data_IF_055880033244
#
_entry.id   IF_055880033244
#
_cell.length_a   1.000
_cell.length_b   1.000
_cell.length_c   1.000
_cell.angle_alpha   90.00
_cell.angle_beta   90.00
_cell.angle_gamma   90.00
#
_symmetry.space_group_name_H-M   'P 1'
#
loop_
_entity.id
_entity.type
_entity.pdbx_description
1 polymer ?
#
# COMPACT_ATOMS: atom_id res chain seq x y z
N UNK A 1 22.03 -5.71 31.78
CA UNK A 1 21.64 -6.68 31.20
C UNK A 1 21.57 -6.46 30.15
N UNK A 2 22.27 -7.25 28.86
CA UNK A 2 22.15 -7.17 27.23
C UNK A 2 21.32 -8.26 27.18
N UNK A 3 20.44 -7.82 26.24
CA UNK A 3 18.92 -8.45 26.00
C UNK A 3 19.13 -9.44 24.31
N UNK A 4 19.75 -10.64 24.68
CA UNK A 4 20.37 -11.42 23.46
C UNK A 4 19.45 -11.61 22.63
N UNK A 5 18.16 -11.09 22.69
CA UNK A 5 17.04 -11.00 21.74
C UNK A 5 17.36 -10.01 20.37
N UNK A 6 17.35 -9.15 20.57
CA UNK A 6 17.71 -7.53 20.00
C UNK A 6 19.04 -8.16 19.27
N UNK A 7 20.35 -9.21 19.87
CA UNK A 7 20.83 -9.10 18.81
C UNK A 7 20.73 -10.16 18.27
N UNK A 8 19.92 -11.32 18.02
CA UNK A 8 19.55 -12.21 16.91
C UNK A 8 18.64 -11.30 16.09
N UNK A 9 17.61 -10.39 16.39
CA UNK A 9 16.62 -9.65 15.39
C UNK A 9 17.78 -8.77 14.32
N UNK A 10 19.20 -7.78 14.95
CA UNK A 10 19.68 -7.45 14.15
C UNK A 10 20.62 -8.01 12.93
N UNK A 11 21.07 -9.36 13.81
CA UNK A 11 21.78 -10.40 12.39
C UNK A 11 20.67 -11.17 11.44
N UNK A 12 19.39 -11.40 11.80
CA UNK A 12 18.45 -12.07 11.02
C UNK A 12 18.12 -10.69 10.17
N UNK A 13 18.13 -9.22 10.16
CA UNK A 13 17.85 -8.10 9.26
C UNK A 13 19.02 -7.74 8.38
N UNK A 14 20.73 -7.80 9.43
CA UNK A 14 21.79 -8.12 8.40
C UNK A 14 22.13 -8.74 7.53
N UNK A 15 21.45 -9.99 7.80
CA UNK A 15 21.51 -11.26 6.13
C UNK A 15 20.58 -10.86 4.95
N UNK A 16 19.23 -10.02 5.19
CA UNK A 16 18.58 -10.22 4.69
C UNK A 16 18.87 -8.70 3.98
N UNK A 17 19.96 -7.63 4.16
CA UNK A 17 20.26 -6.22 3.80
C UNK A 17 21.56 -6.73 3.41
N UNK A 18 22.10 -8.02 3.33
CA UNK A 18 23.36 -7.74 2.83
C UNK A 18 23.43 -8.74 1.50
N UNK A 19 21.99 -9.83 1.71
CA UNK A 19 22.12 -10.43 0.25
C UNK A 19 21.72 -9.75 -0.94
N UNK A 20 21.54 -8.14 -0.61
CA UNK A 20 21.08 -7.52 -1.64
C UNK A 20 22.74 -6.21 -2.15
N UNK A 21 23.68 -6.56 -1.39
CA UNK A 21 25.05 -5.93 -2.43
C UNK A 21 25.77 -6.65 -2.39
N UNK A 22 25.41 -7.20 -4.06
CA UNK A 22 26.42 -7.61 -5.18
C UNK A 22 26.54 -6.28 -5.57
N UNK A 23 27.79 -5.57 -5.48
CA UNK A 23 27.85 -4.60 -5.91
C UNK A 23 28.10 -4.60 -7.70
N UNK A 24 27.46 -4.19 -8.41
CA UNK A 24 27.95 -3.70 -9.86
C UNK A 24 29.27 -3.28 -10.35
N UNK A 25 29.78 -4.56 -10.98
CA UNK A 25 30.73 -3.82 -11.68
C UNK A 25 30.17 -3.07 -13.36
N UNK A 26 31.34 -2.32 -13.53
CA UNK A 26 30.68 -1.27 -14.91
C UNK A 26 30.57 -2.18 -15.64
N UNK A 27 29.47 -2.04 -16.33
CA UNK A 27 28.73 -2.94 -17.85
C UNK A 27 29.76 -2.29 -19.27
N UNK A 28 30.58 -2.88 -19.07
CA UNK A 28 31.20 -2.66 -20.86
C UNK A 28 30.48 -3.81 -21.67
N UNK A 29 30.34 -3.94 -22.66
CA UNK A 29 29.57 -4.19 -23.62
C UNK A 29 29.44 -5.92 -23.77
N UNK A 30 28.91 -6.74 -24.37
CA UNK A 30 28.44 -7.99 -24.77
C UNK A 30 28.58 -9.07 -23.70
N UNK A 31 27.54 -9.80 -23.32
CA UNK A 31 27.56 -10.87 -24.16
C UNK A 31 26.26 -11.55 -23.58
N UNK A 32 25.17 -12.12 -24.86
CA UNK A 32 24.05 -12.79 -24.48
C UNK A 32 23.75 -13.95 -24.55
N UNK A 33 23.83 -14.04 -22.99
CA UNK A 33 23.46 -15.24 -22.25
C UNK A 33 22.19 -14.69 -20.94
N UNK A 34 21.29 -14.54 -20.79
CA UNK A 34 20.41 -14.58 -20.84
C UNK A 34 19.75 -15.95 -19.74
N UNK A 35 19.56 -16.28 -18.76
CA UNK A 35 19.03 -18.07 -18.64
C UNK A 35 17.72 -17.91 -19.31
N UNK A 36 17.64 -18.69 -20.52
CA UNK A 36 16.27 -19.27 -20.99
C UNK A 36 15.48 -20.05 -19.88
N UNK A 37 14.55 -19.28 -19.02
CA UNK A 37 13.87 -19.36 -18.23
C UNK A 37 11.80 -20.18 -19.80
N UNK A 38 12.36 -21.51 -20.25
CA UNK A 38 11.50 -21.96 -20.80
C UNK A 38 9.83 -21.90 -20.01
N UNK A 39 9.11 -20.97 -20.54
CA UNK A 39 8.15 -20.42 -19.92
C UNK A 39 7.03 -21.48 -19.84
N UNK A 40 5.88 -21.05 -19.13
CA UNK A 40 4.72 -21.77 -18.86
C UNK A 40 4.25 -22.27 -20.56
N UNK A 41 3.67 -23.66 -20.87
CA UNK A 41 3.29 -23.75 -22.26
C UNK A 41 1.76 -23.63 -21.82
N UNK A 42 1.00 -22.29 -22.84
CA UNK A 42 -0.59 -22.55 -22.80
C UNK A 42 -1.06 -22.72 -23.97
N UNK A 43 -2.31 -23.49 -24.34
CA UNK A 43 -2.97 -23.63 -25.36
C UNK A 43 -3.91 -21.94 -25.83
N UNK A 44 -4.10 -21.81 -26.55
CA UNK A 44 -5.35 -20.87 -27.22
C UNK A 44 -6.37 -21.62 -26.99
N UNK A 45 -7.24 -21.17 -26.47
CA UNK A 45 -8.97 -21.36 -26.65
C UNK A 45 -9.64 -20.81 -27.79
N UNK A 46 -9.10 -19.77 -28.49
CA UNK A 46 -10.09 -18.96 -29.15
C UNK A 46 -9.05 -18.43 -30.23
N UNK A 47 -9.32 -17.80 -31.34
CA UNK A 47 -8.18 -17.34 -32.17
C UNK A 47 -7.65 -15.75 -31.67
N UNK A 48 -6.13 -16.10 -31.13
CA UNK A 48 -5.05 -15.15 -31.06
C UNK A 48 -4.26 -14.31 -32.26
N UNK A 49 -4.54 -13.13 -31.80
CA UNK A 49 -3.58 -12.30 -32.90
C UNK A 49 -2.25 -12.41 -32.34
N UNK A 50 -1.23 -12.31 -33.21
CA UNK A 50 0.07 -12.45 -32.81
C UNK A 50 0.69 -11.16 -33.41
N UNK A 51 1.76 -10.33 -32.93
CA UNK A 51 1.91 -8.90 -33.05
C UNK A 51 3.94 -9.28 -32.74
N UNK A 52 3.98 -8.20 -33.87
CA UNK A 52 5.85 -8.00 -33.98
C UNK A 52 6.50 -6.94 -32.33
N UNK A 53 5.34 -6.20 -31.58
CA UNK A 53 5.72 -5.22 -30.82
C UNK A 53 4.23 -5.53 -30.24
N UNK A 54 4.12 -4.77 -28.61
CA UNK A 54 2.67 -4.78 -28.32
C UNK A 54 1.85 -3.68 -29.31
N UNK A 55 0.72 -3.66 -29.77
CA UNK A 55 -0.51 -3.41 -30.23
C UNK A 55 0.40 -2.26 -31.80
N UNK A 56 1.40 -2.92 -32.40
CA UNK A 56 1.42 -2.60 -33.28
C UNK A 56 0.98 -3.55 -34.18
N UNK A 57 1.56 -3.44 -36.00
CA UNK A 57 0.92 -4.75 -36.85
C UNK A 57 0.56 -6.25 -36.63
N UNK A 58 -0.20 -6.85 -37.13
CA UNK A 58 -0.05 -7.89 -36.49
C UNK A 58 0.72 -9.14 -37.80
N UNK A 59 0.93 -9.87 -36.84
CA UNK A 59 2.31 -10.83 -37.55
C UNK A 59 1.65 -12.08 -38.34
N UNK A 60 0.77 -12.41 -37.55
CA UNK A 60 -0.04 -13.54 -37.57
C UNK A 60 -1.17 -14.13 -36.66
N UNK A 61 -2.19 -14.63 -37.33
CA UNK A 61 -3.31 -15.39 -36.62
C UNK A 61 -3.15 -16.53 -35.96
N UNK A 62 -3.09 -16.93 -34.82
CA UNK A 62 -2.86 -18.24 -34.20
C UNK A 62 -4.40 -18.98 -34.00
N UNK A 63 -4.77 -19.96 -34.76
CA UNK A 63 -6.11 -20.86 -34.31
C UNK A 63 -5.83 -21.40 -32.99
N UNK A 64 -7.15 -21.38 -32.51
CA UNK A 64 -7.97 -22.32 -31.14
C UNK A 64 -6.60 -23.55 -31.19
N UNK A 65 -6.26 -24.22 -29.71
CA UNK A 65 -5.46 -25.27 -29.71
C UNK A 65 -4.07 -25.00 -30.16
N UNK A 66 -3.65 -24.02 -30.74
CA UNK A 66 -2.21 -23.57 -30.89
C UNK A 66 -1.15 -23.32 -29.76
N UNK A 67 -0.38 -24.33 -29.41
CA UNK A 67 0.70 -24.54 -28.10
C UNK A 67 1.29 -22.96 -28.04
N UNK A 68 0.85 -22.13 -26.98
CA UNK A 68 2.20 -20.83 -27.10
C UNK A 68 3.31 -21.42 -26.01
N UNK A 69 4.72 -20.88 -26.27
CA UNK A 69 5.64 -20.91 -25.26
C UNK A 69 6.15 -19.22 -24.76
N UNK A 70 4.76 -19.22 -23.21
CA UNK A 70 5.58 -17.79 -22.81
C UNK A 70 6.98 -17.40 -22.77
N UNK A 71 7.63 -16.11 -22.70
CA UNK A 71 8.83 -16.38 -22.12
C UNK A 71 9.19 -15.44 -20.78
N UNK A 72 8.25 -15.33 -20.26
CA UNK A 72 7.42 -14.47 -19.06
C UNK A 72 7.84 -13.21 -19.12
N UNK A 73 7.99 -12.57 -19.91
CA UNK A 73 8.12 -11.19 -20.50
C UNK A 73 6.57 -10.55 -21.16
N UNK A 74 6.59 -9.33 -19.95
CA UNK A 74 5.31 -8.39 -20.51
C UNK A 74 5.72 -7.10 -20.62
N UNK A 75 4.18 -6.47 -21.01
CA UNK A 75 4.61 -5.31 -21.67
C UNK A 75 4.47 -3.97 -20.22
N UNK A 76 5.39 -3.10 -20.60
CA UNK A 76 5.85 -2.19 -19.67
C UNK A 76 4.27 -1.14 -19.26
N UNK A 77 3.44 -1.65 -20.06
CA UNK A 77 2.12 -0.97 -20.12
C UNK A 77 0.84 -1.76 -19.82
N UNK A 78 -0.69 -1.74 -19.63
CA UNK A 78 -1.36 -2.21 -19.96
C UNK A 78 -2.38 -1.61 -20.89
N UNK A 79 -3.20 -2.02 -22.04
CA UNK A 79 -3.71 -1.78 -23.35
C UNK A 79 -5.43 -2.25 -23.72
N UNK A 80 -5.93 -1.10 -23.61
CA UNK A 80 -6.87 -1.59 -24.04
C UNK A 80 -7.50 -1.94 -25.35
N UNK A 81 -8.41 -3.11 -25.02
CA UNK A 81 -9.07 -3.79 -26.63
C UNK A 81 -10.77 -3.54 -26.06
N UNK A 82 -11.36 -4.25 -26.87
CA UNK A 82 -12.32 -4.27 -27.44
C UNK A 82 -12.65 -5.64 -27.18
N UNK A 83 -13.78 -6.42 -26.73
CA UNK A 83 -14.01 -7.62 -27.11
C UNK A 83 -15.68 -7.84 -26.11
N UNK A 84 -16.13 -8.89 -27.43
CA UNK A 84 -17.79 -8.36 -27.52
C UNK A 84 -17.87 -6.50 -27.06
N UNK A 85 -18.90 -6.93 -26.11
CA UNK A 85 -19.50 -5.48 -25.48
C UNK A 85 -17.92 -4.70 -23.91
N UNK A 86 -17.57 -5.83 -23.94
CA UNK A 86 -16.50 -5.24 -22.85
C UNK A 86 -15.81 -4.93 -22.88
N UNK A 87 -15.02 -3.25 -22.19
CA UNK A 87 -13.70 -2.70 -22.56
C UNK A 87 -12.42 -3.56 -21.83
N UNK A 88 -11.82 -4.06 -22.42
CA UNK A 88 -10.79 -5.13 -21.05
C UNK A 88 -9.25 -4.61 -21.29
N UNK A 89 -8.69 -4.14 -19.98
CA UNK A 89 -7.60 -3.77 -20.05
C UNK A 89 -6.41 -3.90 -19.18
N UNK A 90 -5.78 -4.97 -20.57
CA UNK A 90 -4.71 -6.18 -20.18
C UNK A 90 -3.50 -5.83 -21.03
N UNK A 91 -2.19 -6.42 -20.55
CA UNK A 91 -1.32 -6.16 -21.06
C UNK A 91 -0.94 -6.86 -22.33
N UNK A 92 0.65 -6.98 -22.87
CA UNK A 92 0.64 -7.93 -24.55
C UNK A 92 1.68 -8.94 -23.22
N UNK A 93 1.59 -10.18 -23.81
CA UNK A 93 2.22 -10.95 -23.04
C UNK A 93 3.62 -11.92 -24.39
N UNK A 94 4.69 -11.67 -24.01
CA UNK A 94 5.73 -12.11 -25.10
C UNK A 94 5.49 -13.42 -25.05
N UNK A 95 5.60 -14.44 -26.52
CA UNK A 95 5.42 -15.55 -26.56
C UNK A 95 7.01 -16.28 -27.58
N UNK A 96 7.32 -17.31 -27.76
CA UNK A 96 7.96 -17.81 -28.90
C UNK A 96 6.98 -18.36 -29.82
N UNK A 97 7.31 -18.08 -31.23
CA UNK A 97 6.53 -18.70 -32.12
C UNK A 97 7.50 -19.63 -32.63
N UNK A 98 8.77 -19.22 -32.73
CA UNK A 98 10.07 -20.43 -33.47
C UNK A 98 10.92 -20.30 -32.50
N UNK A 99 12.38 -20.90 -32.59
CA UNK A 99 13.53 -20.57 -32.20
C UNK A 99 14.02 -19.15 -32.38
N UNK A 100 14.04 -18.53 -33.29
CA UNK A 100 14.51 -17.38 -33.55
C UNK A 100 13.67 -15.97 -33.80
N UNK A 101 12.19 -16.27 -33.37
CA UNK A 101 11.51 -15.62 -33.31
C UNK A 101 10.30 -15.26 -32.30
N UNK A 102 10.28 -14.28 -31.64
CA UNK A 102 9.23 -13.58 -30.53
C UNK A 102 8.32 -13.06 -31.28
N UNK A 103 7.16 -13.02 -30.45
CA UNK A 103 5.91 -11.72 -30.51
C UNK A 103 5.42 -12.25 -29.42
N UNK A 104 4.22 -10.71 -29.69
CA UNK A 104 3.54 -10.56 -28.13
C UNK A 104 2.26 -10.63 -28.57
N UNK A 105 1.18 -11.22 -27.56
CA UNK A 105 -0.28 -11.93 -27.86
C UNK A 105 -0.80 -11.20 -26.88
N UNK A 106 -2.08 -10.06 -26.57
CA UNK A 106 -3.02 -9.65 -25.57
C UNK A 106 -3.39 -10.96 -24.86
N UNK A 107 -3.34 -10.19 -23.55
CA UNK A 107 -2.88 -11.29 -22.50
C UNK A 107 -4.37 -11.27 -21.31
N UNK A 108 -5.50 -11.61 -22.36
CA UNK A 108 -6.82 -11.73 -21.90
C UNK A 108 -6.88 -13.47 -21.37
N UNK A 109 -7.70 -13.81 -20.58
CA UNK A 109 -7.54 -14.90 -19.81
C UNK A 109 -8.12 -15.95 -20.39
N UNK A 110 -9.58 -15.50 -21.13
CA UNK A 110 -10.52 -16.28 -22.15
C UNK A 110 -9.44 -17.05 -23.09
N UNK A 111 -8.41 -16.20 -23.77
CA UNK A 111 -7.65 -16.84 -24.74
C UNK A 111 -7.02 -17.82 -24.78
N UNK A 112 -6.97 -18.22 -23.08
CA UNK A 112 -5.70 -19.60 -23.11
C UNK A 112 -6.07 -20.11 -22.29
N UNK A 113 -5.65 -21.33 -21.74
CA UNK A 113 -6.19 -22.67 -21.14
C UNK A 113 -5.07 -22.05 -19.46
N UNK A 114 -5.79 -21.31 -18.82
CA UNK A 114 -5.07 -21.13 -17.29
C UNK A 114 -5.42 -22.50 -16.52
N UNK A 115 -4.26 -23.25 -16.26
CA UNK A 115 -4.57 -24.19 -15.04
C UNK A 115 -4.76 -23.64 -13.55
N UNK A 116 -4.24 -22.36 -13.45
CA UNK A 116 -4.70 -21.63 -12.25
C UNK A 116 -5.34 -20.75 -11.75
N UNK A 117 -5.79 -19.98 -11.14
CA UNK A 117 -7.25 -19.47 -10.79
C UNK A 117 -6.70 -18.21 -11.77
N UNK A 118 -8.11 -18.02 -13.01
CA UNK A 118 -7.44 -16.82 -13.75
C UNK A 118 -7.20 -15.38 -13.59
N UNK A 119 -8.39 -15.18 -12.49
CA UNK A 119 -8.41 -14.15 -11.76
C UNK A 119 -6.45 -13.39 -11.73
N UNK A 120 -6.22 -14.69 -10.65
CA UNK A 120 -4.40 -14.84 -10.22
C UNK A 120 -3.80 -14.32 -11.16
N UNK A 121 -3.95 -15.36 -12.43
CA UNK A 121 -2.98 -15.32 -13.29
C UNK A 121 -2.75 -14.09 -14.45
N UNK A 122 -4.73 -13.36 -14.25
CA UNK A 122 -4.58 -12.08 -14.96
C UNK A 122 -3.96 -10.72 -14.04
N UNK A 123 -4.04 -11.30 -12.75
CA UNK A 123 -3.59 -10.00 -12.20
C UNK A 123 -2.21 -9.46 -11.78
N UNK A 124 -1.72 -11.27 -11.72
CA UNK A 124 0.17 -11.15 -11.77
C UNK A 124 0.70 -10.53 -12.96
N UNK A 125 -0.02 -10.71 -13.80
CA UNK A 125 0.39 -10.05 -15.25
C UNK A 125 0.29 -8.38 -15.33
N UNK A 126 -1.27 -8.30 -15.06
CA UNK A 126 -1.42 -6.68 -14.64
C UNK A 126 -0.35 -6.05 -14.00
N UNK A 127 -0.29 -6.58 -13.15
CA UNK A 127 1.02 -6.01 -11.93
C UNK A 127 2.23 -6.09 -12.51
N UNK A 128 2.83 -6.94 -12.88
CA UNK A 128 4.25 -7.04 -13.69
C UNK A 128 3.72 -5.74 -14.94
N UNK A 129 3.07 -5.66 -15.22
CA UNK A 129 3.47 -4.75 -16.55
C UNK A 129 3.59 -3.04 -15.46
N UNK A 130 2.27 -2.73 -14.95
CA UNK A 130 2.50 -1.32 -14.01
C UNK A 130 3.12 -1.31 -12.97
N UNK A 131 3.23 -2.24 -12.19
CA UNK A 131 4.50 -1.89 -10.95
C UNK A 131 5.98 -2.08 -11.03
N UNK A 132 6.80 -0.97 -10.59
CA UNK A 132 8.03 -1.31 -11.01
C UNK A 132 8.63 -3.30 -10.65
N UNK A 133 9.58 -3.54 -11.22
CA UNK A 133 10.00 -4.82 -10.65
C UNK A 133 10.26 -5.03 -9.22
N UNK A 134 10.76 -4.08 -8.56
CA UNK A 134 11.23 -4.18 -7.14
C UNK A 134 10.00 -4.51 -6.00
N UNK A 135 9.09 -3.66 -6.63
CA UNK A 135 7.56 -3.22 -6.16
C UNK A 135 7.05 -4.44 -6.52
N UNK A 136 7.15 -5.45 -7.64
CA UNK A 136 6.40 -6.27 -8.04
C UNK A 136 7.25 -7.47 -7.44
N UNK A 137 8.09 -8.32 -6.92
CA UNK A 137 8.85 -9.23 -6.35
C UNK A 137 8.38 -8.70 -4.75
N UNK A 138 8.56 -7.57 -3.88
CA UNK A 138 7.84 -7.41 -2.45
C UNK A 138 6.27 -7.70 -2.71
N UNK A 139 5.23 -7.52 -3.84
CA UNK A 139 4.11 -7.95 -4.00
C UNK A 139 3.63 -9.68 -3.94
N UNK A 140 4.92 -10.11 -4.29
CA UNK A 140 4.98 -11.60 -4.39
C UNK A 140 5.12 -12.33 -3.42
N UNK A 141 6.43 -11.44 -2.93
CA UNK A 141 6.64 -11.90 -1.57
C UNK A 141 5.60 -11.91 -0.08
N UNK A 142 4.96 -10.76 -0.24
CA UNK A 142 3.98 -10.20 0.78
C UNK A 142 3.08 -11.27 0.36
N UNK A 143 2.41 -11.78 -0.59
CA UNK A 143 1.54 -12.77 -1.17
C UNK A 143 1.22 -13.94 -0.70
N UNK A 144 2.76 -14.73 -0.64
CA UNK A 144 3.39 -15.68 0.04
C UNK A 144 3.03 -15.52 1.57
N UNK A 145 4.46 -14.74 2.27
CA UNK A 145 3.53 -14.27 3.91
C UNK A 145 2.47 -14.29 4.33
N UNK A 146 1.56 -13.71 3.41
CA UNK A 146 0.12 -13.71 3.98
C UNK A 146 -0.54 -15.06 4.21
N UNK A 147 0.05 -16.05 3.12
CA UNK A 147 -1.00 -17.30 3.08
C UNK A 147 -0.22 -18.01 3.99
N UNK A 148 1.18 -17.72 4.55
CA UNK A 148 1.39 -18.62 5.74
C UNK A 148 0.92 -18.19 7.54
N UNK A 149 0.09 -19.54 7.56
CA UNK A 149 -0.49 -18.58 8.97
C UNK A 149 0.36 -18.56 10.12
N UNK A 150 1.90 -19.03 10.24
CA UNK A 150 2.73 -19.75 11.40
C UNK A 150 3.92 -18.51 11.51
N UNK A 151 3.56 -17.50 10.37
CA UNK A 151 5.12 -16.72 10.52
C UNK A 151 4.48 -15.56 11.42
N UNK A 152 4.51 -15.67 12.72
CA UNK A 152 4.50 -14.23 13.59
C UNK A 152 5.43 -13.54 13.36
N UNK A 153 6.71 -13.56 12.94
CA UNK A 153 7.75 -12.62 13.31
C UNK A 153 7.84 -11.50 12.00
N UNK A 154 6.96 -11.41 11.22
CA UNK A 154 6.83 -10.78 9.46
C UNK A 154 5.88 -9.77 9.94
N UNK A 155 4.94 -10.09 11.21
CA UNK A 155 3.61 -9.36 10.41
C UNK A 155 3.69 -7.92 10.24
N UNK A 156 4.40 -7.37 11.43
CA UNK A 156 4.31 -5.56 11.19
C UNK A 156 5.29 -5.14 9.90
N UNK A 157 6.65 -5.86 9.67
CA UNK A 157 6.58 -5.95 8.19
C UNK A 157 5.81 -5.90 6.87
N UNK A 158 5.19 -7.07 7.04
CA UNK A 158 4.08 -7.48 5.78
C UNK A 158 2.97 -6.08 6.08
N UNK A 159 2.61 -5.55 7.33
CA UNK A 159 1.59 -4.56 7.12
C UNK A 159 2.50 -2.93 6.46
N UNK A 160 3.97 -3.23 7.32
CA UNK A 160 4.28 -1.51 6.02
C UNK A 160 4.81 -1.79 4.92
N UNK A 161 4.88 -3.28 4.63
CA UNK A 161 4.52 -3.38 2.95
C UNK A 161 4.00 -2.93 1.94
N UNK A 162 2.93 -3.61 3.12
CA UNK A 162 1.26 -3.77 2.35
C UNK A 162 0.91 -1.90 2.36
N UNK A 163 0.66 -1.30 3.16
CA UNK A 163 0.92 0.86 2.76
C UNK A 163 1.50 1.07 2.22
N UNK A 164 2.97 0.49 1.68
CA UNK A 164 3.70 1.31 0.50
C UNK A 164 3.27 0.72 -0.72
N UNK A 165 2.79 -0.40 -0.86
CA UNK A 165 2.14 -1.31 -2.37
C UNK A 165 1.43 -0.93 -2.74
N UNK A 166 0.16 -0.60 -1.72
CA UNK A 166 -1.13 -0.38 -1.91
C UNK A 166 -0.78 1.37 -2.60
N UNK A 167 0.08 2.29 -1.64
CA UNK A 167 0.22 3.66 -2.64
C UNK A 167 0.65 3.28 -3.68
N UNK A 168 1.90 2.75 -4.01
CA UNK A 168 2.21 2.40 -5.22
C UNK A 168 1.49 2.01 -6.83
N UNK A 169 0.55 1.12 -5.65
CA UNK A 169 -0.42 0.18 -6.89
C UNK A 169 -1.53 1.43 -7.10
N UNK A 170 -2.26 2.16 -6.59
CA UNK A 170 -3.31 3.50 -6.02
C UNK A 170 -3.08 3.94 -7.58
N UNK A 171 -1.14 4.97 -7.06
CA UNK A 171 -0.56 5.41 -8.38
C UNK A 171 -0.54 4.98 -9.77
N UNK A 172 0.06 3.65 -9.48
CA UNK A 172 0.41 2.92 -11.18
C UNK A 172 -0.87 2.53 -11.86
N UNK A 173 -2.04 2.29 -11.19
CA UNK A 173 -3.37 2.23 -12.56
C UNK A 173 -3.87 3.79 -12.21
N UNK A 174 -3.84 4.86 -11.82
CA UNK A 174 -4.43 6.42 -11.96
C UNK A 174 -4.49 6.53 -13.36
N UNK A 175 -4.05 6.02 -14.68
CA UNK A 175 -3.47 6.71 -15.46
C UNK A 175 -4.91 5.38 -16.09
N UNK A 176 -5.10 4.30 -15.76
CA UNK A 176 -5.97 3.42 -16.75
C UNK A 176 -7.26 3.70 -16.52
N UNK A 177 -7.92 3.08 -17.60
CA UNK A 177 -9.55 2.85 -17.06
C UNK A 177 -10.05 1.87 -15.96
N UNK A 178 -10.78 2.28 -15.34
CA UNK A 178 -11.59 1.50 -14.52
C UNK A 178 -11.58 0.21 -14.24
N UNK A 179 -10.73 -0.95 -13.81
CA UNK A 179 -10.90 -2.08 -13.32
C UNK A 179 -12.05 -2.24 -12.70
N UNK A 180 -12.29 -3.16 -12.47
CA UNK A 180 -13.30 -4.19 -11.73
C UNK A 180 -13.24 -3.90 -10.41
N UNK A 181 -14.50 -3.75 -9.55
CA UNK A 181 -13.88 -3.82 -8.40
C UNK A 181 -13.52 -5.40 -7.40
N UNK A 182 -14.66 -6.29 -8.22
CA UNK A 182 -15.27 -7.46 -7.96
C UNK A 182 -13.98 -8.10 -8.22
N UNK A 183 -12.99 -7.96 -9.10
CA UNK A 183 -11.89 -8.33 -9.74
C UNK A 183 -10.59 -8.23 -8.71
N UNK A 184 -10.82 -6.75 -8.74
CA UNK A 184 -9.89 -6.25 -7.34
C UNK A 184 -9.89 -6.64 -6.32
N UNK A 185 -10.76 -7.21 -5.56
CA UNK A 185 -11.36 -7.72 -4.21
C UNK A 185 -10.28 -8.87 -3.89
N UNK A 186 -9.74 -8.82 -3.09
CA UNK A 186 -8.67 -9.31 -2.20
C UNK A 186 -7.05 -9.51 -3.09
N UNK A 187 -6.71 -8.97 -4.02
CA UNK A 187 -5.34 -8.25 -4.22
C UNK A 187 -4.72 -8.16 -3.68
N UNK A 188 -4.54 -7.06 -2.55
CA UNK A 188 -3.98 -6.67 -1.43
C UNK A 188 -4.45 -7.46 -0.44
N UNK A 189 -2.96 -7.92 0.40
CA UNK A 189 -3.46 -8.56 1.78
C UNK A 189 -3.57 -7.79 2.74
N UNK A 190 -4.84 -8.24 3.34
CA UNK A 190 -5.47 -7.20 4.87
C UNK A 190 -5.81 -6.11 4.18
N UNK A 191 -6.50 -5.81 2.97
CA UNK A 191 -6.92 -4.66 2.42
C UNK A 191 -8.94 -4.73 1.80
N UNK A 192 -9.43 -3.95 1.51
CA UNK A 192 -10.29 -3.91 0.95
C UNK A 192 -10.61 -2.89 -0.12
N UNK A 193 -11.08 -3.24 -1.36
CA UNK A 193 -11.04 -2.51 -2.74
C UNK A 193 -12.15 -1.82 -2.44
N UNK A 194 -11.97 -0.33 -2.94
CA UNK A 194 -12.88 0.34 -3.33
C UNK A 194 -13.11 1.04 -4.65
N UNK A 195 -13.90 1.66 -5.29
CA UNK A 195 -13.73 2.69 -6.28
C UNK A 195 -14.34 4.36 -5.79
N UNK A 196 -13.44 4.83 -6.03
CA UNK A 196 -14.01 6.85 -5.62
C UNK A 196 -14.05 7.03 -7.64
N UNK A 197 -14.58 7.45 -7.66
CA UNK A 197 -15.09 8.63 -8.72
C UNK A 197 -14.00 7.58 -10.06
N UNK A 198 -13.97 6.76 -10.53
CA UNK A 198 -13.39 6.00 -10.84
C UNK A 198 -12.25 5.82 -10.84
N UNK A 199 -11.36 5.49 -9.71
CA UNK A 199 -10.14 5.25 -9.35
C UNK A 199 -10.87 3.85 -8.19
N UNK A 200 -9.23 3.11 -8.71
CA UNK A 200 -9.59 1.70 -8.11
C UNK A 200 -8.39 2.03 -7.29
N UNK A 201 -8.66 1.91 -5.51
CA UNK A 201 -7.33 1.81 -4.73
C UNK A 201 -8.39 0.62 -3.23
N UNK A 202 -7.76 0.94 -2.29
CA UNK A 202 -7.76 -0.04 -0.92
C UNK A 202 -7.53 0.75 0.22
N UNK A 203 -8.54 0.19 1.53
CA UNK A 203 -8.54 0.93 2.50
C UNK A 203 -7.87 -0.84 3.39
N UNK A 204 -7.08 -0.25 4.26
CA UNK A 204 -6.81 -1.52 5.38
C UNK A 204 -7.81 -2.31 6.04
N UNK A 205 -7.93 -3.40 6.51
CA UNK A 205 -8.74 -3.69 7.14
C UNK A 205 -7.88 -4.42 8.09
N UNK A 206 -8.14 -3.26 9.19
CA UNK A 206 -7.35 -3.95 11.08
C UNK A 206 -8.29 -4.66 11.87
N UNK A 207 -9.45 -5.52 11.30
CA UNK A 207 -10.47 -6.60 11.67
C UNK A 207 -9.58 -7.58 11.13
N UNK A 208 -8.81 -7.43 9.49
CA UNK A 208 -8.45 -9.07 9.08
C UNK A 208 -6.81 -8.88 9.51
N UNK A 209 -6.10 -7.76 9.96
CA UNK A 209 -5.06 -7.86 10.85
C UNK A 209 -4.59 -8.44 11.76
N UNK A 210 -5.88 -7.92 13.10
CA UNK A 210 -6.05 -8.29 14.43
C UNK A 210 -6.48 -9.72 14.53
N UNK A 211 -7.21 -10.37 13.20
CA UNK A 211 -7.36 -11.67 13.42
C UNK A 211 -6.06 -12.28 13.26
N UNK A 212 -5.35 -12.06 12.14
CA UNK A 212 -4.11 -12.67 11.72
C UNK A 212 -2.86 -12.38 12.99
N UNK A 213 -3.22 -11.50 13.68
CA UNK A 213 -2.38 -11.02 14.94
C UNK A 213 -2.65 -12.04 16.01
N UNK A 214 -3.72 -12.04 16.46
CA UNK A 214 -4.22 -12.92 17.40
C UNK A 214 -3.92 -14.25 17.15
N UNK A 215 -3.68 -14.46 16.16
CA UNK A 215 -3.12 -16.32 15.94
C UNK A 215 -1.67 -16.21 16.14
N UNK A 216 -0.81 -15.45 16.35
CA UNK A 216 0.53 -15.00 16.72
C UNK A 216 0.77 -15.40 17.93
N UNK A 217 1.89 -15.80 18.24
CA UNK A 217 2.47 -15.56 19.83
C UNK A 217 3.01 -13.87 19.79
N UNK A 218 2.87 -12.94 19.06
CA UNK A 218 3.45 -11.64 19.16
C UNK A 218 2.87 -10.24 19.46
N UNK A 219 2.66 -10.17 20.90
CA UNK A 219 1.47 -9.25 21.26
C UNK A 219 1.73 -7.98 20.93
N UNK A 220 2.59 -7.46 20.80
CA UNK A 220 3.10 -6.12 20.24
C UNK A 220 2.34 -5.68 18.85
N UNK A 221 2.03 -6.64 17.85
CA UNK A 221 1.16 -6.67 16.86
C UNK A 221 0.09 -7.21 17.01
N UNK A 222 -0.31 -7.75 18.06
CA UNK A 222 -1.84 -7.63 18.46
C UNK A 222 -2.56 -6.04 19.34
N UNK A 223 -1.53 -5.65 19.89
CA UNK A 223 -1.50 -4.22 20.74
C UNK A 223 -1.80 -3.00 19.41
N UNK A 224 -1.14 -3.26 18.54
CA UNK A 224 -0.84 -2.46 17.27
C UNK A 224 -2.04 -2.53 16.08
N UNK A 225 -2.98 -3.31 15.91
CA UNK A 225 -4.22 -3.75 15.13
C UNK A 225 -5.25 -3.42 16.16
N UNK A 226 -5.24 -3.67 17.46
CA UNK A 226 -6.53 -3.36 18.37
C UNK A 226 -6.87 -2.09 18.18
N UNK A 227 -5.39 -0.90 19.09
CA UNK A 227 -5.28 0.23 18.63
C UNK A 227 -6.08 0.81 17.52
N UNK A 228 -5.37 0.50 15.98
CA UNK A 228 -5.87 1.01 15.09
C UNK A 228 -7.53 0.67 15.19
N UNK A 229 -8.41 -0.23 15.03
CA UNK A 229 -9.66 -0.39 15.41
C UNK A 229 -9.99 0.40 16.04
N UNK A 230 -9.80 0.39 17.53
CA UNK A 230 -10.43 0.33 18.87
C UNK A 230 -10.47 2.59 18.62
N UNK A 231 -9.14 2.74 18.60
CA UNK A 231 -9.11 4.48 18.59
C UNK A 231 -8.71 5.19 17.50
N UNK A 232 -8.15 4.35 16.21
CA UNK A 232 -7.84 5.89 14.97
C UNK A 232 -8.82 5.31 13.93
N UNK A 233 -9.78 4.27 13.98
CA UNK A 233 -10.98 3.78 12.74
C UNK A 233 -11.99 3.19 14.07
N UNK A 234 -12.76 3.43 14.83
CA UNK A 234 -13.53 2.92 15.58
C UNK A 234 -14.97 2.80 14.65
N UNK A 235 -15.61 3.26 14.76
CA UNK A 235 -16.86 2.67 13.41
C UNK A 235 -16.59 0.89 13.36
N UNK A 236 -15.71 0.79 12.67
CA UNK A 236 -15.80 -0.32 12.05
C UNK A 236 -14.05 -0.87 12.07
N UNK A 237 -13.39 -0.81 12.25
CA UNK A 237 -12.27 -1.10 11.93
C UNK A 237 -11.50 -1.05 11.04
N UNK A 238 -12.10 -0.86 9.91
CA UNK A 238 -11.50 0.18 8.19
C UNK A 238 -10.68 1.36 8.18
N UNK A 239 -9.44 1.18 7.75
CA UNK A 239 -8.83 2.87 7.34
C UNK A 239 -9.95 3.18 6.38
N UNK A 240 -9.76 4.73 6.85
CA UNK A 240 -11.00 5.81 6.26
C UNK A 240 -9.58 6.47 5.93
N UNK A 241 -10.42 7.63 4.85
CA UNK A 241 -9.42 9.30 4.50
C UNK A 241 -9.33 10.04 5.69
N UNK A 242 -10.41 9.83 6.78
CA UNK A 242 -10.03 10.63 7.74
C UNK A 242 -10.21 9.63 9.36
N UNK A 243 -9.00 10.18 10.19
CA UNK A 243 -9.35 9.55 11.36
C UNK A 243 -10.10 9.64 12.60
N UNK A 244 -10.13 9.27 13.73
CA UNK A 244 -11.08 9.55 14.53
C UNK A 244 -10.81 10.88 15.17
N UNK A 245 -9.87 11.57 15.01
CA UNK A 245 -10.09 13.05 15.55
C UNK A 245 -9.62 13.85 14.50
N UNK A 246 -10.65 13.82 13.14
CA UNK A 246 -11.10 14.35 12.09
C UNK A 246 -12.50 14.60 12.18
N UNK A 247 -12.98 15.38 11.80
CA UNK A 247 -14.35 15.75 11.64
C UNK A 247 -15.00 15.66 9.69
N UNK A 248 -15.35 15.00 9.18
CA UNK A 248 -15.09 14.48 8.10
C UNK A 248 -16.44 15.73 7.41
N UNK A 249 -16.33 17.09 5.94
CA UNK A 249 -17.24 17.72 5.89
C UNK A 249 -17.68 17.21 4.33
N UNK A 250 -16.49 16.38 3.61
CA UNK A 250 -16.69 16.29 2.08
C UNK A 250 -16.21 14.96 1.77
N UNK A 251 -15.95 14.12 1.16
CA UNK A 251 -15.24 13.30 0.72
C UNK A 251 -13.71 13.80 0.29
N UNK A 252 -13.16 14.51 0.06
CA UNK A 252 -11.75 15.48 0.63
C UNK A 252 -11.18 16.14 1.33
N UNK A 253 -12.33 17.02 2.61
CA UNK A 253 -12.24 17.89 3.47
C UNK A 253 -12.46 16.96 4.68
N UNK A 254 -11.74 17.51 5.88
CA UNK A 254 -11.99 17.72 7.65
C UNK A 254 -11.79 18.37 7.91
N UNK A 255 -12.39 18.79 9.11
CA UNK A 255 -11.95 19.50 10.21
C UNK A 255 -11.47 18.92 11.36
N UNK A 256 -10.26 19.71 11.90
CA UNK A 256 -9.22 18.87 13.01
C UNK A 256 -10.55 18.92 14.58
N UNK A 257 -10.67 18.13 15.31
CA UNK A 257 -11.33 17.91 15.86
C UNK A 257 -10.29 18.29 17.48
N UNK A 258 -9.03 19.08 17.38
CA UNK A 258 -8.15 19.57 18.13
C UNK A 258 -9.52 20.72 19.24
N UNK A 259 -9.29 20.44 20.37
CA UNK A 259 -9.89 21.29 21.58
C UNK A 259 -10.92 20.24 22.49
N UNK A 260 -10.75 18.72 21.46
CA UNK A 260 -11.88 17.92 22.29
C UNK A 260 -10.78 17.13 23.46
N UNK A 261 -9.60 17.12 23.66
CA UNK A 261 -9.05 16.59 24.21
C UNK A 261 -8.54 15.02 23.55
N UNK A 262 -8.65 14.69 22.14
CA UNK A 262 -9.21 13.35 21.85
C UNK A 262 -7.26 13.41 21.01
N UNK A 263 -6.31 14.30 20.65
CA UNK A 263 -5.13 14.30 20.71
C UNK A 263 -4.55 14.00 21.82
N UNK A 264 -4.95 14.86 22.61
CA UNK A 264 -3.60 14.27 24.16
C UNK A 264 -3.84 13.10 24.86
N UNK A 265 -5.15 12.70 24.49
CA UNK A 265 -5.83 11.11 24.88
C UNK A 265 -4.84 9.78 24.07
N UNK A 266 -4.70 10.44 22.62
CA UNK A 266 -4.37 9.44 21.88
C UNK A 266 -3.03 9.50 22.05
N UNK A 267 -2.44 10.45 22.25
CA UNK A 267 -0.73 10.50 22.50
C UNK A 267 -0.23 9.78 23.53
N UNK A 268 -1.07 10.23 24.68
CA UNK A 268 -1.05 9.28 26.24
C UNK A 268 -0.74 7.85 25.80
N UNK A 269 -1.93 7.35 25.36
CA UNK A 269 -2.17 6.31 24.76
C UNK A 269 -0.57 5.53 24.12
N UNK A 270 -0.17 6.59 22.66
CA UNK A 270 0.63 5.76 21.75
C UNK A 270 2.02 5.87 22.97
N UNK A 271 2.10 6.76 23.93
CA UNK A 271 3.08 6.70 24.42
C UNK A 271 3.42 5.36 25.56
N UNK A 272 2.53 4.85 26.23
CA UNK A 272 2.26 3.83 27.54
C UNK A 272 2.20 2.66 25.93
N UNK A 273 1.77 2.66 24.95
CA UNK A 273 1.72 1.48 24.22
C UNK A 273 3.13 1.31 23.96
N UNK A 274 3.86 2.81 23.22
CA UNK A 274 5.28 2.74 22.89
C UNK A 274 6.54 1.94 24.06
N UNK A 275 6.07 2.41 25.69
CA UNK A 275 6.98 1.89 26.69
C UNK A 275 6.60 0.09 26.32
N UNK A 276 5.06 -0.09 26.28
CA UNK A 276 5.15 -1.35 26.60
C UNK A 276 5.29 -2.78 25.75
N UNK A 277 4.85 -2.13 23.91
CA UNK A 277 5.44 -2.60 23.16
C UNK A 277 6.29 -1.99 22.04
N UNK A 278 7.93 -1.97 22.35
CA UNK A 278 8.47 -1.18 21.16
C UNK A 278 8.99 -1.73 19.80
N UNK A 279 8.64 -2.91 20.01
CA UNK A 279 8.86 -3.62 18.40
C UNK A 279 8.00 -2.59 17.32
N UNK A 280 6.37 -2.32 18.24
CA UNK A 280 5.57 -1.68 16.88
C UNK A 280 6.10 0.28 17.34
N UNK A 281 7.53 0.74 17.73
CA UNK A 281 7.93 1.96 17.90
C UNK A 281 7.68 2.69 16.33
N UNK A 282 7.99 2.43 15.47
CA UNK A 282 8.05 2.38 14.20
C UNK A 282 6.65 3.16 13.81
N UNK A 283 5.25 2.19 14.33
CA UNK A 283 3.92 2.87 13.95
C UNK A 283 3.32 3.54 14.99
N UNK A 284 3.86 3.38 16.26
CA UNK A 284 3.73 5.11 17.41
C UNK A 284 3.91 6.06 16.72
N UNK A 285 5.35 5.85 16.33
CA UNK A 285 5.67 7.63 15.78
C UNK A 285 5.33 8.05 14.22
N UNK A 286 4.97 7.03 13.54
CA UNK A 286 3.95 7.56 12.34
C UNK A 286 2.38 8.19 13.31
N UNK A 287 1.96 7.36 14.03
CA UNK A 287 0.24 7.83 14.47
C UNK A 287 1.18 9.18 15.33
N UNK A 288 2.17 9.47 15.81
CA UNK A 288 2.37 10.81 16.51
C UNK A 288 2.61 12.12 15.25
N UNK A 289 3.12 11.16 14.54
CA UNK A 289 3.37 12.19 13.53
C UNK A 289 2.09 12.78 12.54
N UNK A 290 0.99 11.93 12.43
CA UNK A 290 -0.44 12.16 11.95
C UNK A 290 -0.90 13.23 12.47
N UNK A 291 -0.93 12.79 14.00
CA UNK A 291 -1.58 13.68 15.24
C UNK A 291 -1.31 15.01 15.13
N UNK A 292 0.48 15.12 15.07
CA UNK A 292 0.99 16.57 14.54
C UNK A 292 0.43 17.40 13.81
N UNK A 293 0.75 16.82 12.74
CA UNK A 293 0.66 16.92 11.80
C UNK A 293 -0.75 17.47 11.16
N UNK A 294 -1.74 16.95 11.74
CA UNK A 294 -3.52 17.35 12.13
C UNK A 294 -3.62 19.01 12.91
N UNK A 295 -2.92 19.10 14.36
CA UNK A 295 -2.78 19.92 14.85
C UNK A 295 -1.59 21.15 14.74
N UNK A 296 -0.71 21.22 13.43
CA UNK A 296 0.35 22.19 13.26
C UNK A 296 -0.08 22.20 11.85
N UNK A 297 -0.33 21.47 10.56
CA UNK A 297 -0.21 22.19 9.34
C UNK A 297 -1.30 23.44 9.22
N UNK A 298 -0.39 24.19 8.56
CA UNK A 298 -1.23 25.51 8.28
C UNK A 298 -2.19 25.60 7.29
N UNK A 299 -2.38 24.49 6.75
CA UNK A 299 -3.97 24.23 5.78
C UNK A 299 -4.79 23.25 6.87
N UNK A 300 -4.95 22.96 8.09
CA UNK A 300 -5.71 22.74 8.67
C UNK A 300 -6.57 23.54 9.41
N UNK A 301 -7.86 23.18 9.39
CA UNK A 301 -8.85 23.93 9.61
C UNK A 301 -9.71 23.35 10.97
N UNK A 302 -10.10 24.03 11.96
CA UNK A 302 -10.32 22.89 13.27
C UNK A 302 -11.92 23.41 13.33
N UNK A 303 -12.67 22.59 14.09
CA UNK A 303 -14.04 22.28 14.19
C UNK A 303 -14.36 23.20 15.73
N UNK A 304 -13.34 23.27 16.52
CA UNK A 304 -13.91 23.74 17.79
C UNK A 304 -13.40 25.68 17.71
N UNK A 305 -13.45 26.19 18.83
CA UNK A 305 -12.75 27.30 19.29
C UNK A 305 -11.41 27.74 19.65
N UNK A 306 -11.02 29.00 19.43
CA UNK A 306 -9.45 28.77 19.49
C UNK A 306 -9.38 28.51 21.29
N UNK A 307 -9.93 29.06 22.11
CA UNK A 307 -9.75 28.35 23.62
C UNK A 307 -9.84 27.28 24.01
N UNK A 308 -10.79 26.22 23.38
CA UNK A 308 -10.18 24.81 23.37
C UNK A 308 -9.14 24.29 22.72
N UNK A 309 -8.75 24.25 21.56
CA UNK A 309 -7.96 24.89 20.92
C UNK A 309 -6.70 24.93 21.55
N UNK A 310 -6.38 26.19 22.35
CA UNK A 310 -4.80 26.67 22.68
C UNK A 310 -4.72 25.82 23.68
N UNK A 311 -6.23 25.16 24.71
CA UNK A 311 -5.74 24.55 26.10
C UNK A 311 -4.90 22.78 25.73
N UNK A 312 -5.36 22.18 24.57
CA UNK A 312 -5.06 20.95 24.20
C UNK A 312 -3.98 21.21 23.74
N UNK A 313 -3.47 22.10 22.91
CA UNK A 313 -2.60 22.58 22.62
C UNK A 313 -1.00 22.79 23.72
N UNK A 314 -1.20 23.60 24.32
CA UNK A 314 -1.14 23.73 25.37
C UNK A 314 -0.63 22.90 26.36
N UNK A 315 -1.40 21.55 26.29
CA UNK A 315 -1.24 20.13 27.03
C UNK A 315 -0.35 19.20 26.44
N UNK A 316 -0.70 19.06 24.80
CA UNK A 316 0.14 18.29 24.11
C UNK A 316 1.88 18.79 24.29
N UNK A 317 1.81 20.16 24.01
CA UNK A 317 3.20 20.40 24.46
C UNK A 317 4.05 20.70 25.49
N UNK A 318 3.29 20.55 26.35
CA UNK A 318 3.52 20.87 27.71
C UNK A 318 3.63 18.62 27.83
N UNK A 319 3.46 18.03 27.13
CA UNK A 319 3.04 16.13 27.55
C UNK A 319 4.52 15.87 27.78
N UNK A 320 4.62 15.20 28.90
CA UNK A 320 6.29 14.40 29.79
C UNK A 320 6.57 13.46 28.75
N UNK A 321 5.64 12.64 27.91
CA UNK A 321 6.44 11.52 27.13
C UNK A 321 7.31 11.52 26.22
N UNK A 322 8.07 10.62 25.80
CA UNK A 322 9.32 10.29 25.32
C UNK A 322 8.51 10.31 23.27
N UNK A 323 7.75 9.75 23.43
CA UNK A 323 7.04 9.67 21.78
C UNK A 323 7.11 10.81 20.91
N UNK A 324 6.98 11.87 21.45
CA UNK A 324 6.50 13.26 20.86
C UNK A 324 8.17 14.01 20.95
N UNK A 325 8.57 14.11 19.65
CA UNK A 325 10.14 14.80 19.70
C UNK A 325 9.97 16.03 19.61
N UNK A 326 11.28 16.82 19.95
CA UNK A 326 11.16 18.02 20.17
C UNK A 326 11.09 18.75 19.34
N UNK A 327 11.32 18.71 18.09
CA UNK A 327 11.45 19.56 17.01
C UNK A 327 9.91 19.63 16.76
N UNK A 328 8.71 18.28 16.77
CA UNK A 328 7.36 18.00 16.82
C UNK A 328 6.56 19.40 17.95
N UNK A 329 7.13 19.14 19.07
CA UNK A 329 7.13 20.34 20.52
C UNK A 329 6.92 21.97 19.38
N UNK A 330 8.41 22.10 19.34
CA UNK A 330 8.63 23.54 18.73
C UNK A 330 7.23 23.39 17.64
N UNK A 331 7.23 22.79 16.56
CA UNK A 331 6.29 22.74 15.58
C UNK A 331 4.46 23.03 16.51
N UNK A 332 4.29 22.61 17.05
CA UNK A 332 3.09 22.87 18.07
C UNK A 332 2.86 24.14 18.82
N UNK A 333 4.36 24.24 19.46
CA UNK A 333 4.21 25.70 19.91
C UNK A 333 4.35 26.56 18.86
N UNK A 334 4.92 26.61 17.51
CA UNK A 334 4.73 27.42 16.45
C UNK A 334 3.31 28.25 15.87
N UNK A 335 2.68 26.62 16.21
CA UNK A 335 1.47 26.50 15.68
C UNK A 335 0.22 27.47 16.66
N UNK A 336 0.57 27.54 17.65
CA UNK A 336 -0.34 27.75 18.98
C UNK A 336 0.01 29.34 18.99
N UNK A 337 1.30 29.82 18.81
CA UNK A 337 1.39 31.10 18.38
C UNK A 337 0.90 32.06 17.22
N UNK A 338 0.90 31.04 15.73
CA UNK A 338 0.28 31.86 14.80
C UNK A 338 -1.51 31.30 14.89
N UNK A 339 -2.01 30.69 15.68
CA UNK A 339 -3.36 30.63 15.93
C UNK A 339 -3.71 31.89 16.75
N UNK A 340 -2.63 32.22 17.93
CA UNK A 340 -3.00 33.65 18.44
C UNK A 340 -3.54 34.61 17.58
N UNK A 341 -2.85 34.86 16.39
CA UNK A 341 -3.21 35.90 15.72
C UNK A 341 -4.77 36.16 15.57
N UNK A 342 -5.24 37.35 15.29
CA UNK A 342 -6.82 37.38 15.18
C UNK A 342 -7.33 36.54 13.37
N UNK A 343 -6.25 37.33 13.03
CA UNK A 343 -6.48 37.06 10.99
C UNK A 343 -6.15 35.43 11.04
N UNK A 344 -5.48 34.69 11.72
CA UNK A 344 -4.99 33.78 11.63
C UNK A 344 -6.62 32.84 12.06
N UNK A 345 -6.92 32.80 13.53
CA UNK A 345 -7.94 32.68 13.69
C UNK A 345 -9.20 32.65 13.34
N UNK A 346 -9.44 33.60 12.23
CA UNK A 346 -10.69 34.21 11.64
C UNK A 346 -10.91 33.40 10.23
N UNK A 347 -10.01 32.71 10.04
CA UNK A 347 -9.90 32.10 9.06
C UNK A 347 -9.88 30.39 8.95
N UNK A 348 -9.40 29.95 10.50
CA UNK A 348 -8.94 28.41 10.40
C UNK A 348 -9.80 28.16 11.89
N UNK A 349 -10.86 28.64 12.49
CA UNK A 349 -11.02 28.12 13.60
C UNK A 349 -12.94 28.04 13.82
N UNK A 350 -13.76 27.47 14.57
CA UNK A 350 -14.87 27.62 14.87
C UNK A 350 -15.16 27.44 13.82
N UNK A 351 -15.17 26.10 13.09
CA UNK A 351 -16.30 25.90 11.76
C UNK A 351 -17.51 25.21 11.88
N UNK A 352 -17.96 24.72 13.10
CA UNK A 352 -18.72 24.88 13.40
C UNK A 352 -19.91 25.66 13.27
N UNK A 353 -19.45 26.91 13.76
CA UNK A 353 -20.70 27.99 13.26
C UNK A 353 -21.06 28.36 12.14
N UNK A 354 -20.15 27.95 10.98
CA UNK A 354 -20.29 28.31 9.47
C UNK A 354 -21.21 27.62 8.99
#
# INVERSE_FOLDING_TARGET
>A
MRNPSLIFYCCLLLVVLLSNCQAEAPIDQANNNLPVFLGKKRTTLTNVTAYARPHEEPLAQLPPGTQLLFTGLVSSRLYTSYYQQDTLTQPYLQIQLSPQQTAWVFGHPAYFSVQENPLTWQWNNRLQAVMPTEAFNRYQELATVWRQEDQASVLLLAFQATRSLRNELTKALADYPTLSLTEAQDLLPGCLAYQDHRHLSWWIDFNAWQTRSAATAAPDDDALFHFYRTRIYPPDGIEYRFPAWSFPVSSTQAHSLLGRGIHLRILQQLDSLNQQYPLATTEWQYLCELLVDDSANPQTTFWEDFPLIRTELQALIKFPGTLLLPEQRRYLAHCLENLANPAQQSKRVNFRER
#
